data_IF_339948991232
#
_entry.id   IF_339948991232
#
_cell.length_a   1.000
_cell.length_b   1.000
_cell.length_c   1.000
_cell.angle_alpha   90.00
_cell.angle_beta   90.00
_cell.angle_gamma   90.00
#
_symmetry.space_group_name_H-M   'P 1'
#
loop_
_entity.id
_entity.type
_entity.pdbx_description
1 polymer ?
#
# COMPACT_ATOMS: atom_id res chain seq x y z
N UNK A 1 11.88 -14.14 37.74
CA UNK A 1 11.68 -13.73 36.45
C UNK A 1 11.97 -14.63 35.27
N UNK A 2 10.49 -15.13 34.33
CA UNK A 2 10.39 -15.92 33.29
C UNK A 2 11.24 -15.14 31.82
N UNK A 3 12.89 -15.66 31.48
CA UNK A 3 13.43 -15.09 30.53
C UNK A 3 12.63 -15.76 29.03
N UNK A 4 12.02 -14.63 28.64
CA UNK A 4 10.89 -14.80 27.26
C UNK A 4 12.07 -14.86 26.29
N UNK A 5 12.02 -15.56 25.54
CA UNK A 5 12.98 -15.92 23.98
C UNK A 5 12.05 -15.99 23.40
N UNK A 6 12.29 -15.19 21.71
CA UNK A 6 11.48 -15.55 20.64
C UNK A 6 12.20 -16.03 19.64
N UNK A 7 11.85 -16.92 19.23
CA UNK A 7 12.53 -18.06 17.84
C UNK A 7 11.51 -18.00 16.90
N UNK A 8 12.23 -18.18 14.94
CA UNK A 8 11.69 -17.48 14.44
C UNK A 8 10.54 -19.50 13.64
N UNK A 9 9.56 -19.09 13.13
CA UNK A 9 8.92 -19.93 12.62
C UNK A 9 8.73 -20.07 11.45
N UNK A 10 9.13 -21.25 10.76
CA UNK A 10 9.97 -21.70 9.28
C UNK A 10 8.92 -22.49 8.51
N UNK A 11 7.49 -22.61 8.51
CA UNK A 11 6.97 -23.37 7.84
C UNK A 11 5.61 -22.51 7.12
N UNK A 12 4.83 -22.68 6.05
CA UNK A 12 4.38 -22.19 5.17
C UNK A 12 3.04 -21.60 5.73
N UNK A 13 2.11 -22.22 6.32
CA UNK A 13 1.19 -21.68 7.53
C UNK A 13 2.04 -20.18 8.17
N UNK A 14 3.06 -20.47 8.92
CA UNK A 14 3.89 -19.06 10.10
C UNK A 14 3.71 -18.01 8.79
N UNK A 15 4.38 -18.41 7.62
CA UNK A 15 4.41 -17.12 6.27
C UNK A 15 3.18 -16.88 5.96
N UNK A 16 1.66 -17.46 5.76
CA UNK A 16 0.88 -16.96 5.40
C UNK A 16 0.26 -16.14 6.81
N UNK A 17 0.50 -16.44 7.69
CA UNK A 17 0.40 -15.19 9.13
C UNK A 17 0.93 -14.18 9.13
N UNK A 18 2.41 -14.38 8.70
CA UNK A 18 2.91 -13.01 8.26
C UNK A 18 2.27 -12.12 7.26
N UNK A 19 2.38 -12.81 6.52
CA UNK A 19 1.49 -12.05 5.15
C UNK A 19 0.64 -11.53 5.12
N UNK A 20 -0.61 -11.88 6.19
CA UNK A 20 -1.90 -11.13 6.54
C UNK A 20 -1.75 -10.11 7.41
N UNK A 21 -0.55 -10.65 8.45
CA UNK A 21 -0.72 -9.54 9.79
C UNK A 21 0.46 -8.59 8.87
N UNK A 22 0.67 -8.30 7.81
CA UNK A 22 1.61 -6.87 6.29
C UNK A 22 0.33 -6.71 6.12
N UNK A 23 -0.74 -7.62 5.67
CA UNK A 23 -1.68 -6.78 5.14
C UNK A 23 -2.83 -5.82 5.98
N UNK A 24 -2.93 -6.11 7.18
CA UNK A 24 -3.43 -5.78 7.95
C UNK A 24 -2.78 -4.44 8.34
N UNK A 25 -1.43 -4.33 8.88
CA UNK A 25 -1.11 -3.30 8.87
C UNK A 25 -0.79 -2.05 7.86
N UNK A 26 -1.18 -3.01 6.83
CA UNK A 26 -0.81 -1.60 5.87
C UNK A 26 -2.62 -1.13 5.51
N UNK A 27 -3.70 -1.62 5.84
CA UNK A 27 -5.34 -1.19 6.05
C UNK A 27 -5.04 -0.79 6.92
N UNK A 28 -4.50 -0.91 8.63
CA UNK A 28 -4.45 -0.06 9.01
C UNK A 28 -3.67 1.61 9.09
N UNK A 29 -2.83 1.45 8.30
CA UNK A 29 -2.32 3.07 8.33
C UNK A 29 -2.83 3.91 7.04
N UNK A 30 -3.72 2.92 6.38
CA UNK A 30 -4.23 3.32 5.66
C UNK A 30 -5.36 4.36 6.04
N UNK A 31 -5.93 3.54 6.74
CA UNK A 31 -6.85 4.22 7.46
C UNK A 31 -6.56 5.27 8.65
N UNK A 32 -5.75 5.50 9.34
CA UNK A 32 -4.82 6.43 9.87
C UNK A 32 -4.55 7.24 9.36
N UNK A 33 -4.10 7.53 8.02
CA UNK A 33 -3.26 8.50 7.68
C UNK A 33 -4.68 9.25 6.49
N UNK A 34 -5.66 7.98 5.82
CA UNK A 34 -6.81 8.93 5.44
C UNK A 34 -7.58 9.76 6.53
N UNK A 35 -7.47 8.99 7.99
CA UNK A 35 -8.22 9.97 8.86
C UNK A 35 -7.07 11.31 9.27
N UNK A 36 -6.12 11.35 9.20
CA UNK A 36 -4.87 12.40 9.19
C UNK A 36 -5.55 13.46 8.48
N UNK A 37 -5.21 12.96 6.62
CA UNK A 37 -5.23 13.83 6.19
C UNK A 37 -7.13 14.53 6.04
N UNK A 38 -7.78 13.96 6.17
CA UNK A 38 -9.36 15.09 6.44
C UNK A 38 -9.29 15.44 7.51
N UNK A 39 -8.50 15.60 8.49
CA UNK A 39 -8.38 16.33 9.99
C UNK A 39 -7.39 17.70 9.37
N UNK A 40 -6.95 17.53 8.16
CA UNK A 40 -6.01 18.99 8.15
C UNK A 40 -5.99 19.18 6.50
N UNK A 41 -7.10 18.74 6.10
CA UNK A 41 -7.32 19.11 4.60
C UNK A 41 -7.64 20.50 4.02
N UNK A 42 -8.30 21.16 4.99
CA UNK A 42 -8.56 22.92 4.69
C UNK A 42 -6.93 23.41 5.38
N UNK A 43 -6.05 22.98 5.46
CA UNK A 43 -4.81 23.03 6.54
C UNK A 43 -3.54 22.97 5.54
N UNK A 44 -4.19 22.29 3.96
CA UNK A 44 -3.05 21.75 3.28
C UNK A 44 -3.65 23.21 1.75
N UNK A 45 -2.67 23.83 1.69
CA UNK A 45 -2.64 24.63 0.73
C UNK A 45 -1.80 24.90 -0.53
N UNK A 46 -0.75 23.76 -0.24
CA UNK A 46 0.76 23.03 -1.14
C UNK A 46 -0.35 21.82 -1.71
N UNK A 47 -0.22 21.41 -3.35
CA UNK A 47 -0.50 20.61 -3.54
C UNK A 47 -0.02 19.82 -3.82
N UNK A 48 1.33 19.60 -3.44
CA UNK A 48 2.77 18.82 -3.31
C UNK A 48 2.42 17.91 -2.41
N UNK A 49 1.97 18.45 -0.87
CA UNK A 49 1.51 17.90 0.57
C UNK A 49 0.38 17.01 -0.08
N UNK A 50 -0.69 17.54 -0.69
CA UNK A 50 -2.05 16.69 -1.20
C UNK A 50 -1.63 15.51 -1.57
N UNK A 51 -0.50 15.27 -2.58
CA UNK A 51 -0.55 14.68 -3.61
C UNK A 51 0.66 13.40 -2.76
N UNK A 52 1.54 13.82 -1.73
CA UNK A 52 2.11 13.30 -1.15
C UNK A 52 0.97 11.91 -0.54
N UNK A 53 0.19 12.84 0.33
CA UNK A 53 -1.12 11.86 0.81
C UNK A 53 -1.34 10.80 0.13
N UNK A 54 -2.38 11.10 -1.20
CA UNK A 54 -2.88 10.55 -2.00
C UNK A 54 -2.13 9.39 -2.73
N UNK A 55 -0.70 10.25 -3.03
CA UNK A 55 0.09 8.72 -3.26
C UNK A 55 0.55 7.54 -2.07
N UNK A 56 0.50 8.10 -0.92
CA UNK A 56 1.13 6.79 -0.15
C UNK A 56 -0.42 5.95 0.58
N UNK A 57 -1.35 6.45 0.60
CA UNK A 57 -2.70 5.70 0.88
C UNK A 57 -3.04 5.27 -0.46
N UNK A 58 -2.61 5.41 -1.72
CA UNK A 58 -2.69 4.49 -2.86
C UNK A 58 -1.53 3.27 -3.15
N UNK A 59 -0.60 3.68 -2.36
CA UNK A 59 0.44 2.59 -3.16
C UNK A 59 0.31 2.02 -1.63
N UNK A 60 -0.32 1.80 -0.05
CA UNK A 60 0.02 1.37 0.84
C UNK A 60 -1.07 0.57 0.69
N UNK A 61 -2.36 0.75 0.12
CA UNK A 61 -3.58 0.44 -0.02
C UNK A 61 -3.56 -1.05 -1.26
N UNK A 62 -3.08 -0.41 -1.91
CA UNK A 62 -2.64 -1.52 -3.16
C UNK A 62 -1.71 -2.63 -3.07
N UNK A 63 -0.95 -1.95 -2.26
CA UNK A 63 0.02 -3.20 -1.17
C UNK A 63 -0.32 -4.35 -0.58
N UNK A 64 -1.65 -3.99 0.06
CA UNK A 64 -1.93 -4.53 1.05
C UNK A 64 -3.45 -5.68 0.47
N UNK A 65 -3.19 -5.24 -1.15
CA UNK A 65 -4.36 -6.10 -1.84
C UNK A 65 -3.45 -7.23 -3.20
N UNK A 66 -2.52 -6.56 -3.69
CA UNK A 66 -1.57 -7.49 -4.70
C UNK A 66 -1.32 -8.39 -4.13
N UNK A 67 -1.18 -9.27 -5.07
CA UNK A 67 -0.22 -10.82 -4.83
C UNK A 67 0.95 -10.77 -4.40
N UNK A 68 1.78 -9.73 -5.42
CA UNK A 68 3.15 -9.99 -5.34
C UNK A 68 3.99 -11.43 -5.03
N UNK A 69 4.58 -11.43 -3.77
CA UNK A 69 5.04 -12.52 -3.68
C UNK A 69 4.44 -13.43 -2.24
N UNK A 70 3.41 -12.42 -2.05
CA UNK A 70 2.32 -12.99 -0.92
C UNK A 70 1.23 -14.24 -1.57
N UNK A 71 0.55 -14.65 -0.73
CA UNK A 71 -0.62 -15.35 -0.98
C UNK A 71 -1.87 -14.09 -1.39
N UNK A 72 -2.57 -14.16 -2.52
CA UNK A 72 -3.24 -13.22 -2.76
C UNK A 72 -4.56 -13.39 -1.25
N UNK A 73 -5.32 -12.17 -1.20
CA UNK A 73 -5.80 -11.75 0.18
C UNK A 73 -6.97 -12.71 -0.27
N UNK A 74 -7.40 -13.52 0.93
CA UNK A 74 -8.49 -14.92 0.67
C UNK A 74 -9.53 -13.97 0.11
N UNK A 75 -10.55 -14.76 -0.68
CA UNK A 75 -11.87 -13.95 -0.51
C UNK A 75 -12.89 -13.67 -0.16
N UNK A 76 -13.16 -14.65 1.24
CA UNK A 76 -13.61 -13.92 2.25
C UNK A 76 -13.44 -12.79 3.05
N UNK A 77 -12.50 -12.19 2.70
CA UNK A 77 -12.22 -10.68 3.32
C UNK A 77 -12.50 -10.07 2.87
N UNK A 78 -13.26 -10.29 1.29
CA UNK A 78 -14.63 -9.13 0.59
C UNK A 78 -15.89 -9.29 0.96
N UNK A 79 -16.24 -10.25 1.56
CA UNK A 79 -17.37 -11.03 1.69
C UNK A 79 -17.97 -9.72 2.72
N UNK A 80 -19.57 -9.82 2.21
CA UNK A 80 -20.19 -8.29 2.67
C UNK A 80 -20.11 -7.06 1.82
N UNK A 81 -19.41 -6.62 1.12
CA UNK A 81 -19.00 -5.63 -0.22
C UNK A 81 -19.93 -5.66 -0.71
N UNK A 82 -20.48 -4.51 -0.88
CA UNK A 82 -21.73 -4.10 -2.29
C UNK A 82 -21.05 -4.31 -3.52
N UNK A 83 -21.78 -4.05 -4.58
CA UNK A 83 -21.57 -4.08 -5.53
C UNK A 83 -20.42 -2.95 -6.29
N UNK A 84 -21.12 -1.46 -5.73
CA UNK A 84 -20.50 -0.23 -5.59
C UNK A 84 -19.15 -0.12 -4.81
N UNK A 85 -19.73 -1.02 -3.63
CA UNK A 85 -18.10 -1.26 -2.90
C UNK A 85 -16.73 -1.87 -3.25
N UNK A 86 -17.36 -3.02 -4.54
CA UNK A 86 -16.45 -3.58 -4.98
C UNK A 86 -15.75 -2.83 -6.43
N UNK A 87 -16.91 -1.75 -6.84
CA UNK A 87 -16.36 -0.85 -7.90
C UNK A 87 -15.83 -0.11 -7.57
N UNK A 88 -15.61 0.89 -6.40
CA UNK A 88 -14.58 1.54 -5.81
C UNK A 88 -12.80 0.82 -5.44
N UNK A 89 -12.96 -0.09 -4.74
CA UNK A 89 -12.44 -1.32 -4.87
C UNK A 89 -11.51 -1.19 -6.13
N UNK A 90 -12.19 -1.80 -7.42
CA UNK A 90 -11.29 -1.94 -8.31
C UNK A 90 -11.34 -0.83 -9.13
N UNK A 91 -11.29 0.44 -8.52
CA UNK A 91 -10.96 1.94 -9.13
C UNK A 91 -9.61 2.25 -8.17
N UNK A 92 -9.83 2.05 -7.46
CA UNK A 92 -8.65 2.40 -6.21
C UNK A 92 -7.11 1.32 -6.67
N UNK A 93 -7.71 0.01 -6.68
CA UNK A 93 -6.32 -1.10 -7.91
C UNK A 93 -5.78 -0.17 -9.36
N UNK A 94 -6.97 -0.10 -9.62
CA UNK A 94 -6.26 0.70 -11.16
C UNK A 94 -5.72 2.20 -11.00
N UNK A 95 -6.19 2.71 -10.21
CA UNK A 95 -5.90 4.22 -9.79
C UNK A 95 -4.32 3.85 -9.55
N UNK A 96 -3.57 2.95 -8.39
CA UNK A 96 -2.43 2.45 -8.31
C UNK A 96 -1.53 1.62 -9.08
N UNK A 97 -2.14 0.95 -10.06
CA UNK A 97 -1.61 -0.07 -11.09
C UNK A 97 -1.09 0.76 -12.15
N UNK A 98 -1.68 1.68 -12.79
CA UNK A 98 -1.84 2.51 -13.63
C UNK A 98 -1.24 3.55 -13.59
N UNK A 99 -1.25 4.40 -12.60
CA UNK A 99 -0.81 5.76 -12.45
C UNK A 99 0.17 6.15 -11.49
N UNK A 100 0.05 5.15 -10.24
CA UNK A 100 1.35 5.53 -9.24
C UNK A 100 2.43 4.61 -9.10
N UNK A 101 1.86 3.41 -9.84
CA UNK A 101 3.04 2.23 -10.03
C UNK A 101 3.90 2.34 -11.08
N UNK A 102 3.76 2.66 -12.19
CA UNK A 102 4.02 2.97 -13.71
C UNK A 102 3.81 4.44 -14.09
N UNK A 103 5.19 4.89 -15.33
CA UNK A 103 5.88 6.44 -15.24
C UNK A 103 5.18 6.60 -16.54
N UNK A 104 4.37 5.98 -17.25
CA UNK A 104 3.89 6.35 -18.53
C UNK A 104 2.40 5.95 -18.28
N UNK A 105 1.36 6.99 -18.02
CA UNK A 105 0.44 7.00 -17.82
C UNK A 105 -0.50 8.70 -18.24
N UNK A 106 -1.95 8.37 -18.64
CA UNK A 106 -2.59 9.80 -19.73
C UNK A 106 -3.22 10.42 -18.49
N UNK A 107 -2.48 10.67 -16.62
CA UNK A 107 -2.40 11.78 -16.28
C UNK A 107 -0.95 12.41 -15.29
N UNK A 108 -0.02 11.86 -16.06
CA UNK A 108 1.34 12.74 -15.86
C UNK A 108 1.45 13.58 -17.60
N UNK A 109 1.31 14.45 -17.58
CA UNK A 109 1.64 15.11 -18.90
C UNK A 109 2.99 15.93 -18.40
N UNK A 110 4.44 15.67 -19.57
CA UNK A 110 5.24 16.26 -19.87
C UNK A 110 4.74 17.59 -20.90
N UNK A 111 4.31 18.27 -20.76
CA UNK A 111 3.83 19.22 -22.20
C UNK A 111 4.92 19.89 -22.25
N UNK A 112 5.44 19.82 -23.51
CA UNK A 112 6.49 20.79 -23.90
C UNK A 112 5.80 22.29 -24.13
N UNK A 113 6.01 23.11 -23.25
CA UNK A 113 5.37 24.78 -23.58
C UNK A 113 6.50 25.61 -24.56
N UNK A 114 6.21 26.63 -24.90
CA UNK A 114 6.77 27.71 -25.56
C UNK A 114 6.37 29.03 -24.78
N UNK A 115 7.71 29.42 -23.83
CA UNK A 115 7.29 30.86 -23.14
C UNK A 115 7.83 32.07 -24.37
N UNK A 116 6.49 32.91 -24.49
CA UNK A 116 6.28 34.29 -25.30
C UNK A 116 5.94 34.99 -24.12
N UNK A 117 7.10 35.93 -24.68
CA UNK A 117 7.50 37.79 -23.79
C UNK A 117 6.31 38.35 -24.40
N UNK A 118 5.97 39.30 -23.96
CA UNK A 118 5.07 40.65 -24.50
C UNK A 118 3.30 40.02 -25.05
N UNK A 119 2.99 38.93 -24.29
CA UNK A 119 2.19 38.20 -25.33
C UNK A 119 0.75 39.02 -25.12
N UNK A 120 0.56 40.17 -24.77
CA UNK A 120 -0.49 40.87 -24.22
C UNK A 120 0.17 42.89 -25.24
N UNK A 121 0.96 42.02 -25.88
CA UNK A 121 1.04 43.62 -26.20
C UNK A 121 1.88 43.62 -27.87
N UNK A 122 1.71 44.26 -28.95
CA UNK A 122 1.98 45.23 -30.16
C UNK A 122 3.31 44.51 -30.34
N UNK A 123 4.00 43.12 -29.92
CA UNK A 123 5.00 42.98 -30.22
C UNK A 123 5.66 41.72 -29.49
N UNK A 124 5.09 40.07 -29.53
CA UNK A 124 4.96 39.11 -28.93
C UNK A 124 6.19 38.26 -29.00
N UNK A 125 7.11 38.12 -28.42
CA UNK A 125 8.85 37.50 -28.85
C UNK A 125 8.77 35.94 -28.67
N UNK A 126 9.22 35.00 -29.24
CA UNK A 126 8.90 33.84 -28.66
C UNK A 126 10.70 33.68 -28.05
N UNK A 127 10.95 33.29 -26.47
CA UNK A 127 11.97 33.38 -25.76
C UNK A 127 12.52 31.72 -25.21
N UNK A 128 11.68 31.10 -25.20
CA UNK A 128 12.10 29.64 -24.94
C UNK A 128 10.79 28.19 -24.63
N UNK A 129 11.54 27.11 -25.16
CA UNK A 129 10.88 25.90 -25.27
C UNK A 129 11.29 25.42 -23.60
N UNK A 130 10.50 24.82 -23.02
CA UNK A 130 11.16 24.24 -22.15
C UNK A 130 9.61 22.32 -21.74
N UNK A 131 9.84 22.20 -20.72
CA UNK A 131 8.73 21.02 -20.42
C UNK A 131 7.85 21.30 -19.51
N UNK A 132 6.92 21.28 -18.98
CA UNK A 132 5.65 21.77 -17.83
C UNK A 132 5.62 20.43 -17.41
N UNK A 133 5.96 19.83 -16.41
CA UNK A 133 5.27 18.85 -15.89
C UNK A 133 4.20 19.32 -14.83
N UNK A 134 2.61 18.66 -15.62
CA UNK A 134 1.55 18.70 -15.04
C UNK A 134 0.92 17.08 -14.60
N UNK A 135 0.72 17.39 -13.34
CA UNK A 135 0.13 15.87 -12.82
C UNK A 135 -1.25 16.46 -12.46
N UNK A 136 -2.48 15.49 -13.14
CA UNK A 136 -3.87 16.03 -13.31
C UNK A 136 -4.65 15.23 -12.27
N UNK A 137 -4.05 14.37 -11.15
CA UNK A 137 -4.68 13.44 -10.51
C UNK A 137 -4.23 13.50 -8.56
N UNK A 138 -4.75 14.22 -8.07
CA UNK A 138 -5.39 13.67 -6.97
C UNK A 138 -6.20 13.35 -6.29
N UNK A 139 -6.25 12.40 -4.98
CA UNK A 139 -7.83 11.93 -4.80
C UNK A 139 -8.67 12.96 -3.96
N UNK A 140 -9.77 12.98 -4.35
CA UNK A 140 -11.09 13.86 -3.54
C UNK A 140 -10.90 13.67 -2.09
N UNK A 141 -12.23 14.37 -1.77
CA UNK A 141 -12.06 14.35 -0.16
C UNK A 141 -12.86 12.87 -0.24
N UNK A 142 -14.14 12.80 -1.05
CA UNK A 142 -14.85 11.71 -0.95
C UNK A 142 -14.14 10.47 -1.35
N UNK A 143 -13.16 10.68 -2.31
CA UNK A 143 -12.34 9.41 -2.31
C UNK A 143 -11.43 9.15 -1.43
N UNK A 144 -11.15 9.87 -0.34
CA UNK A 144 -10.07 9.50 0.49
C UNK A 144 -11.58 8.80 1.57
N UNK A 145 -12.75 9.39 1.88
CA UNK A 145 -13.74 8.80 2.61
C UNK A 145 -13.88 7.34 2.30
N UNK A 146 -14.61 7.29 0.75
CA UNK A 146 -14.52 5.59 0.40
C UNK A 146 -13.55 4.91 0.67
N UNK A 147 -12.26 5.17 0.37
CA UNK A 147 -11.06 4.21 0.41
C UNK A 147 -11.02 3.97 2.36
N UNK A 148 -10.90 4.84 3.00
CA UNK A 148 -11.44 4.35 4.37
C UNK A 148 -12.43 3.78 5.10
N UNK A 149 -13.60 4.12 4.56
CA UNK A 149 -14.84 3.13 4.49
C UNK A 149 -14.39 1.46 4.04
N UNK A 150 -13.79 1.12 2.94
CA UNK A 150 -13.66 0.18 2.16
C UNK A 150 -12.97 -0.49 3.37
N UNK A 151 -11.55 0.25 3.74
CA UNK A 151 -10.91 -0.47 5.05
C UNK A 151 -11.35 -0.77 6.02
N UNK A 152 -12.45 0.24 6.72
CA UNK A 152 -12.78 -0.22 7.95
C UNK A 152 -13.87 -1.31 7.92
N UNK A 153 -14.60 -1.74 6.63
CA UNK A 153 -15.36 -3.27 6.00
C UNK A 153 -14.42 -4.03 5.77
N UNK A 154 -12.99 -4.51 5.18
CA UNK A 154 -12.64 -5.05 5.22
C UNK A 154 -11.59 -5.81 6.74
N UNK A 155 -11.10 -5.08 7.18
CA UNK A 155 -10.39 -5.10 8.28
C UNK A 155 -11.02 -6.57 9.76
N UNK A 156 -12.34 -6.29 9.53
CA UNK A 156 -13.09 -7.44 10.52
C UNK A 156 -13.28 -8.59 9.86
N UNK A 157 -13.30 -8.86 8.85
CA UNK A 157 -13.24 -10.24 8.04
C UNK A 157 -11.85 -10.83 7.90
N UNK A 158 -10.44 -9.95 7.72
CA UNK A 158 -9.37 -9.83 7.48
C UNK A 158 -8.99 -10.49 8.93
N UNK A 159 -9.26 -9.54 9.99
CA UNK A 159 -8.57 -10.03 11.60
C UNK A 159 -9.21 -11.62 11.91
N UNK A 160 -10.59 -11.88 11.55
CA UNK A 160 -10.89 -13.25 11.85
C UNK A 160 -9.91 -14.00 11.33
N UNK A 161 -9.42 -14.03 9.97
CA UNK A 161 -9.02 -14.81 9.24
C UNK A 161 -7.31 -15.14 9.72
N UNK A 162 -6.76 -13.68 10.14
CA UNK A 162 -5.27 -13.86 11.35
C UNK A 162 -5.63 -14.74 12.25
N UNK A 163 -7.32 -14.78 12.96
CA UNK A 163 -7.45 -15.56 14.06
C UNK A 163 -7.31 -16.91 13.68
N UNK A 164 -7.87 -17.28 12.64
CA UNK A 164 -8.24 -18.59 12.25
C UNK A 164 -6.54 -19.06 11.94
N UNK A 165 -5.95 -17.94 10.91
CA UNK A 165 -4.47 -19.20 10.39
C UNK A 165 -3.51 -19.04 12.17
N UNK A 166 -4.11 -17.94 12.82
CA UNK A 166 -2.98 -18.01 14.33
C UNK A 166 -3.24 -19.11 15.08
N UNK A 167 -4.47 -19.96 15.30
CA UNK A 167 -4.89 -20.66 15.91
C UNK A 167 -4.09 -22.06 15.16
N UNK A 168 -4.06 -21.66 13.79
CA UNK A 168 -3.58 -22.98 12.80
C UNK A 168 -2.29 -23.31 13.17
N UNK A 169 -1.48 -21.95 13.01
CA UNK A 169 -0.04 -21.78 13.74
C UNK A 169 0.35 -22.47 14.92
N UNK A 170 -0.35 -22.29 15.76
CA UNK A 170 -0.12 -22.99 17.47
C UNK A 170 -0.14 -24.02 17.58
N UNK A 171 -1.18 -24.87 16.70
CA UNK A 171 -0.95 -26.11 16.93
C UNK A 171 -0.26 -27.01 16.14
N UNK A 172 0.37 -26.21 14.99
CA UNK A 172 1.23 -26.90 14.33
C UNK A 172 2.88 -26.46 15.21
N UNK A 173 2.82 -25.44 15.52
CA UNK A 173 4.50 -25.17 16.78
C UNK A 173 4.17 -26.31 17.97
N UNK A 174 3.38 -26.79 18.19
CA UNK A 174 3.20 -27.27 19.78
C UNK A 174 3.31 -28.24 19.21
N UNK A 175 3.66 -29.03 17.96
CA UNK A 175 4.01 -30.47 17.69
C UNK A 175 5.30 -30.64 17.45
N UNK A 176 5.88 -29.39 17.03
CA UNK A 176 7.16 -29.65 16.71
C UNK A 176 8.09 -29.23 17.88
N UNK A 177 9.69 -29.95 18.39
CA UNK A 177 10.42 -29.97 19.56
C UNK A 177 11.20 -28.71 19.92
N UNK A 178 10.75 -28.31 20.70
CA UNK A 178 11.83 -27.14 21.67
C UNK A 178 13.05 -26.85 20.82
N UNK A 179 13.56 -28.09 20.93
CA UNK A 179 15.48 -28.08 20.12
C UNK A 179 15.10 -27.91 18.86
N UNK A 180 14.41 -28.23 17.99
CA UNK A 180 14.39 -27.84 16.62
C UNK A 180 14.10 -26.64 16.65
N UNK A 181 12.56 -25.67 17.07
CA UNK A 181 12.50 -24.74 16.98
C UNK A 181 13.71 -23.66 17.28
N UNK A 182 14.52 -24.06 18.39
CA UNK A 182 15.39 -22.85 18.50
C UNK A 182 16.67 -22.80 17.62
N UNK A 183 16.84 -24.37 16.74
CA UNK A 183 17.73 -23.76 15.31
C UNK A 183 17.48 -23.17 14.18
N UNK A 184 16.08 -22.66 14.54
CA UNK A 184 15.33 -21.75 13.19
C UNK A 184 16.10 -20.44 13.97
N UNK A 185 16.43 -19.65 12.70
CA UNK A 185 17.41 -18.82 12.78
C UNK A 185 16.32 -17.79 12.02
N UNK A 186 17.15 -16.52 12.93
CA UNK A 186 16.09 -15.16 12.22
C UNK A 186 16.56 -14.94 10.70
N UNK A 187 16.19 -14.76 9.73
CA UNK A 187 16.45 -14.28 8.18
C UNK A 187 17.14 -13.39 8.65
N UNK A 188 18.89 -13.35 8.15
CA UNK A 188 20.11 -11.87 7.91
C UNK A 188 18.92 -10.64 7.83
N UNK A 189 19.13 -9.68 8.39
CA UNK A 189 18.54 -8.63 8.00
C UNK A 189 19.62 -7.85 7.21
N UNK A 190 18.85 -7.74 5.50
CA UNK A 190 19.77 -7.82 4.58
C UNK A 190 19.85 -5.71 4.44
N UNK A 191 20.38 -5.77 3.83
CA UNK A 191 20.58 -4.11 4.00
C UNK A 191 20.25 -3.92 2.80
N UNK A 192 19.92 -2.48 2.74
CA UNK A 192 18.83 -1.68 1.72
C UNK A 192 19.97 -1.84 0.50
N UNK A 193 21.27 -2.13 0.02
CA UNK A 193 21.95 -2.30 -1.10
C UNK A 193 21.74 -3.73 -1.86
N UNK A 194 21.60 -4.88 -1.02
CA UNK A 194 21.33 -6.09 -1.16
C UNK A 194 20.08 -7.01 -1.80
N UNK A 195 18.99 -6.02 -1.10
CA UNK A 195 17.91 -6.65 -1.54
C UNK A 195 17.15 -5.42 -2.11
N UNK A 196 17.04 -4.63 -2.10
CA UNK A 196 16.20 -3.69 -3.04
C UNK A 196 15.88 -3.98 -4.67
N UNK A 197 16.29 -5.20 -5.46
CA UNK A 197 15.83 -5.69 -6.28
C UNK A 197 15.27 -7.31 -6.14
N UNK A 198 15.81 -7.85 -4.99
CA UNK A 198 15.48 -9.49 -4.83
C UNK A 198 14.50 -9.68 -3.81
N UNK A 199 13.38 -10.32 -4.29
CA UNK A 199 12.55 -10.83 -3.42
C UNK A 199 13.02 -11.53 -1.94
N UNK A 200 12.36 -11.39 -0.67
CA UNK A 200 12.87 -12.44 0.01
C UNK A 200 12.40 -13.76 0.09
N UNK A 201 13.66 -14.33 0.06
CA UNK A 201 13.72 -15.85 -0.21
C UNK A 201 12.71 -16.49 1.25
N UNK A 202 12.00 -17.41 1.18
CA UNK A 202 11.17 -17.78 1.50
C UNK A 202 12.34 -19.69 1.98
N UNK A 203 12.81 -19.81 3.06
CA UNK A 203 12.98 -20.82 2.87
C UNK A 203 12.38 -21.82 3.48
N UNK A 204 11.67 -22.71 2.86
CA UNK A 204 10.62 -23.75 2.98
C UNK A 204 11.75 -24.99 3.25
#
# INVERSE_FOLDING_TARGET
>A
MAHITHVPLNFEEAWDLADLEGRKHDLEWVKEVSQKYLQCFDKISDFIIHDVFCSAIIVRYGRAHNKGRKKIMPAECFKGLTQEEKDKHNFFMNLRNKHYAHSANNYEYNIPKAWIRNIDSPGPEFDQVGVVHERIVGLSIQEIRDIMSLVEKLLPNLENKIKETKNTVTEIAKRISISELIKNKFPEILTTKESAGQPRKRKL
#
